data_IF_876860671827
#
_entry.id   IF_876860671827
#
_cell.length_a   1.000
_cell.length_b   1.000
_cell.length_c   1.000
_cell.angle_alpha   90.00
_cell.angle_beta   90.00
_cell.angle_gamma   90.00
#
_symmetry.space_group_name_H-M   'P 1'
#
loop_
_entity.id
_entity.type
_entity.pdbx_description
1 polymer ?
#
# COMPACT_ATOMS: atom_id res chain seq x y z
N UNK A 1 15.78 -16.19 21.08
CA UNK A 1 14.51 -15.66 21.02
C UNK A 1 14.63 -14.11 20.72
N UNK A 2 14.64 -14.05 19.44
CA UNK A 2 14.45 -12.42 19.22
C UNK A 2 13.22 -11.34 19.28
N UNK A 3 13.60 -10.39 19.89
CA UNK A 3 12.56 -9.35 20.52
C UNK A 3 12.51 -8.01 19.16
N UNK A 4 11.17 -7.94 19.12
CA UNK A 4 11.14 -6.21 18.38
C UNK A 4 10.73 -5.14 19.05
N UNK A 5 11.30 -4.08 19.07
CA UNK A 5 10.77 -2.90 19.83
C UNK A 5 9.40 -2.46 19.26
N UNK A 6 8.75 -1.96 20.27
CA UNK A 6 7.19 -1.14 19.31
C UNK A 6 7.66 0.23 18.77
N UNK A 7 7.24 0.37 17.88
CA UNK A 7 7.69 2.04 16.99
C UNK A 7 7.11 3.12 17.80
N UNK A 8 5.70 2.60 18.25
CA UNK A 8 5.09 3.48 19.10
C UNK A 8 4.89 3.88 20.65
N UNK A 9 5.54 2.77 21.54
CA UNK A 9 5.84 2.77 22.78
C UNK A 9 6.60 2.63 23.18
N UNK A 10 8.19 2.12 22.23
CA UNK A 10 9.37 1.54 23.19
C UNK A 10 9.25 0.18 23.78
N UNK A 11 8.20 -0.43 23.94
CA UNK A 11 8.20 -1.43 24.77
C UNK A 11 8.84 -2.65 24.15
N UNK A 12 9.56 -3.86 24.65
CA UNK A 12 9.68 -5.25 24.02
C UNK A 12 8.43 -6.15 23.73
N UNK A 13 8.65 -6.66 22.36
CA UNK A 13 7.87 -7.30 22.19
C UNK A 13 8.13 -8.71 21.51
N UNK A 14 7.17 -10.14 21.42
CA UNK A 14 7.92 -11.11 21.00
C UNK A 14 7.39 -10.62 19.28
N UNK A 15 8.43 -11.01 18.65
CA UNK A 15 8.43 -11.30 17.26
C UNK A 15 7.17 -11.72 16.45
N UNK A 16 6.09 -12.43 17.05
CA UNK A 16 4.62 -13.09 16.24
C UNK A 16 3.42 -12.45 16.54
N UNK A 17 3.97 -11.41 17.28
CA UNK A 17 2.61 -10.34 17.74
C UNK A 17 2.39 -9.70 17.18
N UNK A 18 0.91 -9.05 16.33
CA UNK A 18 0.11 -8.82 15.43
C UNK A 18 -0.20 -7.22 16.32
N UNK A 19 0.02 -7.32 17.52
CA UNK A 19 -0.86 -6.05 17.85
C UNK A 19 0.22 -6.06 19.58
N UNK A 20 0.70 -4.54 19.68
CA UNK A 20 1.53 -3.89 20.74
C UNK A 20 0.50 -4.70 21.82
N UNK A 21 0.76 -5.57 23.34
CA UNK A 21 -0.02 -5.79 24.18
C UNK A 21 0.04 -4.25 25.28
N UNK A 22 0.68 -3.51 25.23
CA UNK A 22 1.31 -2.56 26.08
C UNK A 22 0.08 -1.12 25.58
N UNK A 23 0.25 -1.17 24.07
CA UNK A 23 -0.34 -0.05 24.08
C UNK A 23 -1.44 0.04 22.84
N UNK A 24 -1.69 -0.90 22.14
CA UNK A 24 -2.69 -1.15 21.07
C UNK A 24 -2.54 -0.94 19.70
N UNK A 25 -0.90 -1.04 19.41
CA UNK A 25 -0.73 -0.24 18.32
C UNK A 25 -0.77 -1.37 17.30
N UNK A 26 -0.91 -1.20 16.19
CA UNK A 26 -0.93 -2.72 15.27
C UNK A 26 0.28 -2.78 14.75
N UNK A 27 1.24 -3.78 14.65
CA UNK A 27 2.24 -3.78 13.89
C UNK A 27 2.36 -5.02 12.97
N UNK A 28 2.11 -3.76 12.03
CA UNK A 28 1.82 -4.87 10.66
C UNK A 28 2.64 -5.80 9.98
N UNK A 29 2.67 -6.89 10.17
CA UNK A 29 3.24 -8.12 9.60
C UNK A 29 3.06 -8.19 7.92
N UNK A 30 3.83 -7.75 7.52
CA UNK A 30 4.28 -7.92 5.81
C UNK A 30 4.95 -8.61 5.69
N UNK A 31 4.31 -9.97 5.36
CA UNK A 31 4.91 -11.34 5.22
C UNK A 31 4.66 -11.11 3.81
N UNK A 32 5.82 -11.01 3.17
CA UNK A 32 6.34 -10.91 1.50
C UNK A 32 7.72 -12.19 1.82
N UNK A 33 7.51 -13.27 1.15
CA UNK A 33 6.67 -14.50 -0.25
C UNK A 33 7.31 -15.55 -0.29
N UNK A 34 6.01 -16.57 0.29
CA UNK A 34 5.86 -17.95 -0.76
C UNK A 34 5.48 -17.62 -1.92
N UNK A 35 6.34 -18.26 -2.83
CA UNK A 35 5.75 -18.06 -5.09
C UNK A 35 4.68 -19.28 -4.56
N UNK A 36 3.45 -18.54 -4.73
CA UNK A 36 2.14 -19.57 -5.07
C UNK A 36 1.37 -18.07 -5.94
N UNK A 37 1.45 -18.69 -6.98
CA UNK A 37 0.71 -17.79 -8.22
C UNK A 37 -0.47 -17.82 -7.96
N UNK A 38 -0.95 -16.70 -7.37
CA UNK A 38 -2.53 -15.80 -7.15
C UNK A 38 -2.55 -14.87 -6.29
N UNK A 39 -1.82 -13.90 -5.57
CA UNK A 39 -2.49 -12.67 -5.22
C UNK A 39 -1.94 -11.48 -5.70
N UNK A 40 -2.59 -10.79 -6.98
CA UNK A 40 -2.89 -9.60 -7.03
C UNK A 40 -3.26 -8.79 -6.50
N UNK A 41 -2.10 -7.86 -5.20
CA UNK A 41 -3.00 -7.45 -4.91
C UNK A 41 -4.35 -5.82 -5.03
N UNK A 42 -5.08 -6.21 -4.84
CA UNK A 42 -6.18 -5.34 -5.98
C UNK A 42 -5.82 -3.72 -5.04
N UNK A 43 -5.37 -3.44 -6.26
CA UNK A 43 -5.01 -1.82 -6.24
C UNK A 43 -6.04 -1.45 -5.82
N UNK A 44 -6.71 -0.69 -5.12
CA UNK A 44 -7.98 0.36 -4.96
C UNK A 44 -7.79 1.14 -5.79
N UNK A 45 -8.59 0.92 -7.00
CA UNK A 45 -8.59 2.12 -8.69
C UNK A 45 -9.57 3.37 -7.16
N UNK A 46 -10.21 3.70 -6.73
CA UNK A 46 -11.14 4.70 -5.73
C UNK A 46 -10.27 5.87 -5.48
N UNK A 47 -9.23 5.60 -5.93
CA UNK A 47 -8.21 6.83 -5.33
C UNK A 47 -8.02 7.79 -6.41
N UNK A 48 -8.48 7.17 -7.51
CA UNK A 48 -7.98 8.13 -9.10
C UNK A 48 -9.61 8.84 -9.56
N UNK A 49 -10.18 9.57 -8.61
CA UNK A 49 -11.22 10.75 -8.81
C UNK A 49 -10.59 12.08 -9.19
N UNK A 50 -9.64 12.89 -10.01
CA UNK A 50 -9.03 13.60 -10.06
C UNK A 50 -9.49 13.80 -11.53
N UNK A 51 -10.98 13.92 -11.95
CA UNK A 51 -11.73 14.58 -13.27
C UNK A 51 -10.89 15.81 -14.25
N UNK A 52 -9.87 16.26 -13.48
CA UNK A 52 -9.57 17.60 -14.06
C UNK A 52 -7.90 17.18 -14.67
N UNK A 53 -7.55 16.37 -14.90
CA UNK A 53 -6.23 16.45 -15.63
C UNK A 53 -6.44 14.78 -16.77
N UNK A 54 -7.48 14.08 -16.70
CA UNK A 54 -7.69 13.31 -17.90
C UNK A 54 -8.43 14.27 -19.26
N UNK A 55 -9.18 15.45 -18.85
CA UNK A 55 -9.92 15.41 -20.04
C UNK A 55 -8.53 16.69 -21.18
N UNK A 56 -7.61 17.33 -20.57
CA UNK A 56 -6.48 18.50 -21.08
C UNK A 56 -5.56 17.00 -21.89
N UNK A 57 -5.04 15.93 -20.56
CA UNK A 57 -4.57 14.88 -21.85
C UNK A 57 -5.07 13.98 -22.77
N UNK A 58 -6.49 14.02 -22.87
CA UNK A 58 -7.49 13.50 -23.60
C UNK A 58 -7.15 14.08 -24.94
N UNK A 59 -7.68 15.21 -25.04
CA UNK A 59 -7.54 16.27 -25.79
C UNK A 59 -6.22 16.51 -26.54
N UNK A 60 -4.89 16.71 -25.78
CA UNK A 60 -3.58 16.61 -26.42
C UNK A 60 -4.26 15.62 -27.19
N UNK A 61 -4.20 14.07 -26.74
CA UNK A 61 -3.63 13.14 -27.66
C UNK A 61 -4.25 13.10 -28.73
N UNK A 62 -5.63 13.18 -28.48
CA UNK A 62 -6.41 13.30 -29.85
C UNK A 62 -6.26 14.39 -30.76
N UNK A 63 -5.54 15.66 -30.24
CA UNK A 63 -5.01 16.24 -31.25
C UNK A 63 -3.54 15.75 -31.90
N UNK A 64 -2.97 15.78 -31.44
CA UNK A 64 -1.56 14.15 -32.17
C UNK A 64 -2.16 13.68 -32.91
N UNK A 65 -2.95 12.57 -32.65
CA UNK A 65 -3.02 11.81 -33.83
C UNK A 65 -4.02 12.51 -35.23
N UNK A 66 -4.70 13.66 -35.05
CA UNK A 66 -5.58 14.02 -36.13
C UNK A 66 -4.75 15.02 -37.08
N UNK A 67 -3.20 15.61 -36.40
CA UNK A 67 -2.45 15.98 -37.39
C UNK A 67 -1.27 15.76 -38.54
N UNK A 68 -1.37 13.68 -38.29
CA UNK A 68 -0.58 13.27 -39.50
C UNK A 68 -1.41 12.77 -40.58
#
# INVERSE_FOLDING_TARGET
MNMKVCPSCGNYLEEDIQFCTFCGTRLKKFEEIEQDNKHIPRFNLKKLRNKSLGLKFYLYYFWVQSSS
#
